data_IF_899434128611
#
_entry.id   IF_899434128611
#
_cell.length_a   1.000
_cell.length_b   1.000
_cell.length_c   1.000
_cell.angle_alpha   90.00
_cell.angle_beta   90.00
_cell.angle_gamma   90.00
#
_symmetry.space_group_name_H-M   'P 1'
#
loop_
_entity.id
_entity.type
_entity.pdbx_description
1 polymer ?
#
# COMPACT_ATOMS: atom_id res chain seq x y z
N UNK A 1 10.83 -21.77 -2.98
CA UNK A 1 12.20 -21.64 -4.21
C UNK A 1 12.53 -20.48 -5.27
N UNK A 2 13.38 -19.85 -5.26
CA UNK A 2 13.51 -18.64 -6.16
C UNK A 2 14.20 -19.00 -7.02
N UNK A 3 12.80 -18.47 -8.58
CA UNK A 3 13.34 -18.65 -9.67
C UNK A 3 14.70 -18.48 -10.56
N UNK A 4 15.50 -18.84 -11.09
CA UNK A 4 16.25 -18.31 -11.38
C UNK A 4 16.34 -17.19 -12.13
N UNK A 5 15.15 -16.43 -12.75
CA UNK A 5 14.87 -14.47 -13.22
C UNK A 5 14.02 -13.84 -12.40
N UNK A 6 13.88 -14.70 -11.22
CA UNK A 6 13.10 -13.84 -10.13
C UNK A 6 13.20 -12.28 -10.36
N UNK A 7 14.48 -12.17 -10.15
CA UNK A 7 14.67 -10.85 -9.47
C UNK A 7 14.30 -9.95 -11.20
N UNK A 8 14.53 -10.21 -11.96
CA UNK A 8 14.72 -9.65 -13.54
C UNK A 8 13.14 -9.10 -13.59
N UNK A 9 12.65 -10.79 -13.39
CA UNK A 9 10.74 -10.40 -13.68
C UNK A 9 10.64 -9.63 -12.82
N UNK A 10 10.84 -9.55 -11.52
CA UNK A 10 10.60 -8.49 -10.15
C UNK A 10 10.67 -6.80 -10.90
N UNK A 11 11.83 -6.66 -11.49
CA UNK A 11 12.24 -5.20 -12.27
C UNK A 11 11.43 -5.25 -13.14
N UNK A 12 11.05 -6.28 -13.86
CA UNK A 12 10.32 -5.81 -15.50
C UNK A 12 8.77 -5.52 -14.69
N UNK A 13 8.22 -6.32 -13.92
CA UNK A 13 7.22 -5.80 -13.63
C UNK A 13 7.35 -4.38 -12.73
N UNK A 14 8.49 -4.12 -11.99
CA UNK A 14 7.85 -3.14 -11.65
C UNK A 14 7.41 -1.85 -11.94
N UNK A 15 8.45 -2.04 -13.31
CA UNK A 15 8.87 -0.96 -14.83
C UNK A 15 7.04 -1.06 -15.08
N UNK A 16 6.43 -2.42 -15.36
CA UNK A 16 4.83 -2.09 -15.74
C UNK A 16 3.87 -1.67 -15.46
N UNK A 17 3.95 -1.60 -13.75
CA UNK A 17 3.94 -1.02 -12.63
C UNK A 17 3.69 0.55 -12.63
N UNK A 18 4.83 0.87 -13.03
CA UNK A 18 4.44 2.88 -12.99
C UNK A 18 4.62 3.44 -13.82
N UNK A 19 5.03 3.08 -15.13
CA UNK A 19 4.89 3.24 -16.62
C UNK A 19 3.39 3.59 -17.26
N UNK A 20 3.43 2.06 -16.87
CA UNK A 20 1.92 1.78 -17.75
C UNK A 20 0.86 1.92 -17.14
N UNK A 21 0.81 1.27 -15.32
CA UNK A 21 0.05 0.73 -14.77
C UNK A 21 -0.70 2.00 -14.53
N UNK A 22 0.04 2.96 -13.93
CA UNK A 22 -0.08 4.44 -13.09
C UNK A 22 0.29 5.98 -14.00
N UNK A 23 1.52 5.65 -14.66
CA UNK A 23 1.44 6.39 -15.71
C UNK A 23 2.32 7.42 -14.79
N UNK A 24 3.12 7.09 -14.02
CA UNK A 24 3.94 8.21 -13.47
C UNK A 24 4.79 9.60 -14.09
N UNK A 25 4.27 10.70 -14.01
CA UNK A 25 4.87 11.89 -15.19
C UNK A 25 6.12 12.63 -13.92
N UNK A 26 6.58 13.08 -14.38
CA UNK A 26 7.69 14.07 -13.59
C UNK A 26 6.68 15.35 -12.82
N UNK A 27 7.37 15.11 -11.69
CA UNK A 27 6.80 16.11 -10.50
C UNK A 27 5.79 14.89 -9.71
N UNK A 28 5.22 14.50 -10.18
CA UNK A 28 4.19 13.86 -10.05
C UNK A 28 4.55 13.03 -7.76
N UNK A 29 3.24 13.28 -7.10
CA UNK A 29 3.90 12.44 -6.35
C UNK A 29 3.09 11.06 -6.31
N UNK A 30 3.68 10.00 -5.50
CA UNK A 30 2.89 8.82 -5.84
C UNK A 30 2.80 8.21 -4.48
N UNK A 31 1.72 7.84 -3.89
CA UNK A 31 1.64 6.97 -2.85
C UNK A 31 1.26 5.36 -2.76
N UNK A 32 2.08 4.89 -2.62
CA UNK A 32 2.44 3.46 -2.90
C UNK A 32 1.37 2.41 -1.51
N UNK A 33 0.82 1.30 -1.65
CA UNK A 33 0.52 0.90 -0.74
C UNK A 33 0.70 -0.59 -0.87
N UNK A 34 1.45 -0.85 0.03
CA UNK A 34 1.84 -2.70 -0.67
C UNK A 34 1.89 -3.08 1.03
N UNK A 35 1.96 -4.60 0.68
CA UNK A 35 2.73 -5.47 1.71
C UNK A 35 3.77 -5.20 2.11
N UNK A 36 4.13 -5.57 3.26
CA UNK A 36 5.86 -5.58 3.97
C UNK A 36 6.47 -6.84 3.52
N UNK A 37 5.25 -7.84 2.94
CA UNK A 37 6.44 -9.01 3.11
C UNK A 37 6.60 -9.01 0.69
N UNK A 38 6.44 -8.13 0.68
CA UNK A 38 6.55 -7.25 -0.91
C UNK A 38 7.73 -6.38 -0.72
N UNK A 39 8.62 -6.67 0.21
CA UNK A 39 9.38 -5.06 0.48
C UNK A 39 10.64 -4.95 -1.47
N UNK A 40 10.73 -5.89 -1.61
CA UNK A 40 12.25 -5.76 -2.66
C UNK A 40 11.36 -5.59 -4.14
N UNK A 41 9.86 -5.82 -4.04
CA UNK A 41 9.15 -5.00 -5.31
C UNK A 41 8.65 -3.31 -4.70
N UNK A 42 8.28 -3.26 -3.84
CA UNK A 42 8.40 -1.99 -3.37
C UNK A 42 9.47 -1.00 -3.63
N UNK A 43 10.85 -1.74 -2.89
CA UNK A 43 11.94 -0.64 -3.48
C UNK A 43 12.04 -0.77 -4.76
N UNK A 44 11.86 -1.26 -6.14
CA UNK A 44 12.09 -1.88 -7.43
C UNK A 44 10.83 -0.50 -7.26
N UNK A 45 10.22 -0.63 -7.21
CA UNK A 45 8.50 0.59 -7.57
C UNK A 45 9.18 1.85 -7.25
N UNK A 46 9.33 2.13 -6.30
CA UNK A 46 10.13 3.16 -5.37
C UNK A 46 11.41 4.20 -6.47
N UNK A 47 12.35 3.11 -6.68
CA UNK A 47 13.38 3.33 -7.73
C UNK A 47 13.24 3.99 -9.28
N UNK A 48 11.93 3.04 -9.51
CA UNK A 48 11.48 3.15 -10.84
C UNK A 48 10.64 4.58 -11.11
N UNK A 49 10.12 4.93 -9.96
CA UNK A 49 9.13 6.25 -9.87
C UNK A 49 9.96 7.11 -9.92
N UNK A 50 11.28 7.07 -8.76
CA UNK A 50 12.08 8.43 -8.52
C UNK A 50 12.82 8.74 -10.33
N UNK A 51 12.99 7.48 -11.28
CA UNK A 51 13.65 7.34 -12.30
C UNK A 51 12.97 8.18 -13.28
N UNK A 52 11.69 7.57 -13.29
CA UNK A 52 10.66 8.78 -14.50
C UNK A 52 10.53 10.28 -13.71
N UNK A 53 11.22 10.61 -12.70
CA UNK A 53 11.07 12.14 -12.13
C UNK A 53 10.08 12.32 -11.06
N UNK A 54 9.58 11.24 -10.39
CA UNK A 54 8.57 11.26 -9.45
C UNK A 54 8.91 12.83 -8.27
N UNK A 55 8.46 13.02 -7.93
CA UNK A 55 8.63 14.37 -6.40
C UNK A 55 8.83 13.44 -5.45
N UNK A 56 7.95 12.62 -5.31
CA UNK A 56 7.79 12.16 -4.01
C UNK A 56 7.08 10.77 -3.98
N UNK A 57 7.80 9.90 -3.61
CA UNK A 57 6.90 8.65 -3.13
C UNK A 57 6.91 8.32 -1.46
N UNK A 58 5.56 7.99 -1.64
CA UNK A 58 4.92 7.72 -0.21
C UNK A 58 4.68 5.94 -0.24
N UNK A 59 5.74 4.99 0.64
CA UNK A 59 5.04 4.46 1.04
C UNK A 59 4.22 3.70 2.57
N UNK A 60 3.11 3.40 2.06
CA UNK A 60 1.97 2.86 3.17
C UNK A 60 2.15 1.44 3.03
N UNK A 61 2.85 0.74 4.39
CA UNK A 61 3.01 -0.59 4.35
C UNK A 61 1.81 -1.18 5.04
N UNK A 62 1.57 -2.34 4.65
CA UNK A 62 0.59 -3.02 4.77
C UNK A 62 1.06 -4.23 5.59
N UNK A 63 0.91 -4.62 7.35
CA UNK A 63 0.93 -5.92 7.16
C UNK A 63 -0.30 -6.42 7.96
N UNK A 64 -0.75 -8.40 7.94
CA UNK A 64 -1.44 -8.71 8.14
C UNK A 64 -1.98 -9.16 9.43
N UNK A 65 -0.30 -8.78 9.64
CA UNK A 65 -0.06 -9.48 11.20
C UNK A 65 -1.21 -8.37 12.09
N UNK A 66 -0.70 -7.33 11.76
CA UNK A 66 -0.43 -5.87 12.91
C UNK A 66 -2.16 -5.77 12.53
N UNK A 67 -3.06 -5.87 11.17
CA UNK A 67 -4.49 -5.58 11.13
C UNK A 67 -5.43 -6.68 11.87
N UNK A 68 -4.71 -7.73 11.52
CA UNK A 68 -5.47 -9.31 12.71
C UNK A 68 -5.53 -8.75 14.20
N UNK A 69 -4.05 -8.31 14.81
CA UNK A 69 -3.93 -8.13 16.17
C UNK A 69 -5.19 -6.65 16.50
N UNK A 70 -4.73 -5.55 15.77
CA UNK A 70 -5.66 -4.14 15.82
C UNK A 70 -7.48 -4.59 15.74
N UNK A 71 -8.02 -5.55 14.83
CA UNK A 71 -9.57 -6.12 14.85
C UNK A 71 -9.45 -6.78 16.00
N UNK A 72 -8.90 -7.58 16.28
CA UNK A 72 -9.25 -8.70 17.79
C UNK A 72 -9.04 -7.92 18.93
N UNK A 73 -8.37 -6.81 19.15
CA UNK A 73 -7.84 -6.15 20.55
C UNK A 73 -8.21 -4.84 20.67
N UNK A 74 -8.07 -3.99 19.71
CA UNK A 74 -8.45 -2.46 19.51
C UNK A 74 -9.93 -2.46 20.12
N UNK A 75 -9.77 -1.64 20.92
CA UNK A 75 -11.66 -1.18 21.12
C UNK A 75 -12.22 -0.66 20.19
N UNK A 76 -13.79 -0.89 20.04
CA UNK A 76 -14.80 -0.41 18.89
C UNK A 76 -14.16 1.42 18.66
N UNK A 77 -14.29 2.17 19.20
CA UNK A 77 -13.85 3.69 19.46
C UNK A 77 -12.78 3.92 18.42
N UNK A 78 -11.24 2.94 18.60
CA UNK A 78 -10.27 2.73 18.07
C UNK A 78 -10.59 2.52 16.04
N UNK A 79 -11.78 1.49 16.02
CA UNK A 79 -11.51 1.07 15.04
C UNK A 79 -12.89 1.85 14.07
N UNK A 80 -13.71 2.19 14.78
CA UNK A 80 -14.51 3.44 14.03
C UNK A 80 -14.59 4.79 13.95
N UNK A 81 -12.92 4.69 14.47
CA UNK A 81 -12.73 6.59 14.27
C UNK A 81 -11.56 6.57 13.04
N UNK A 82 -11.52 7.27 12.09
CA UNK A 82 -10.31 7.97 11.66
C UNK A 82 -9.13 8.57 12.38
N UNK A 83 -8.29 8.08 12.70
CA UNK A 83 -7.15 8.97 13.48
C UNK A 83 -6.80 10.22 13.20
N UNK A 84 -6.75 11.42 13.73
CA UNK A 84 -6.34 12.48 12.91
C UNK A 84 -4.99 12.44 11.93
N UNK A 85 -4.47 11.67 12.54
CA UNK A 85 -2.77 11.60 11.54
C UNK A 85 -3.24 11.13 10.54
N UNK A 86 -4.21 10.37 10.15
CA UNK A 86 -4.69 9.49 8.71
C UNK A 86 -5.17 10.54 7.71
N UNK A 87 -6.09 11.24 8.87
CA UNK A 87 -7.10 12.39 8.27
C UNK A 87 -5.79 13.58 7.30
N UNK A 88 -5.31 14.03 7.72
CA UNK A 88 -3.79 14.75 7.67
C UNK A 88 -3.32 14.33 6.57
N UNK A 89 -2.83 12.63 6.53
CA UNK A 89 -2.51 11.93 5.11
C UNK A 89 -2.66 12.15 4.03
N UNK A 90 -4.28 11.75 4.35
CA UNK A 90 -5.56 11.71 3.01
C UNK A 90 -5.72 13.39 2.41
N UNK A 91 -4.80 14.33 3.04
CA UNK A 91 -5.60 15.92 2.46
C UNK A 91 -4.44 16.10 2.32
N UNK A 92 -3.21 15.38 2.86
CA UNK A 92 -1.87 15.96 1.84
C UNK A 92 -1.91 15.26 0.70
N UNK A 93 -1.85 13.95 0.30
CA UNK A 93 -2.00 12.98 -0.95
C UNK A 93 -3.27 13.98 -2.20
N UNK A 94 -4.38 14.49 -1.40
CA UNK A 94 -5.59 15.50 -2.08
C UNK A 94 -4.80 16.31 -3.05
N UNK A 95 -4.38 17.51 -2.05
CA UNK A 95 -3.83 18.38 -2.21
C UNK A 95 -2.56 18.19 -3.51
N UNK A 96 -1.67 17.21 -3.40
CA UNK A 96 -0.83 17.30 -3.78
C UNK A 96 -0.84 16.40 -5.50
N UNK A 97 -2.17 15.91 -5.34
CA UNK A 97 -2.96 15.02 -6.59
C UNK A 97 -2.52 13.82 -6.83
N UNK A 98 -1.82 13.29 -5.47
CA UNK A 98 -1.08 12.41 -5.54
C UNK A 98 -1.89 10.74 -6.03
N UNK A 99 -1.24 10.03 -7.08
CA UNK A 99 -1.43 8.78 -7.81
C UNK A 99 -1.48 7.87 -6.91
N UNK A 100 -2.17 7.00 -7.09
CA UNK A 100 -2.25 5.42 -5.62
C UNK A 100 -2.00 4.42 -6.52
N UNK A 101 -1.01 3.24 -5.67
CA UNK A 101 -0.72 2.25 -6.28
C UNK A 101 -1.30 1.40 -5.11
N UNK A 102 -1.94 0.32 -5.69
CA UNK A 102 -2.08 -0.46 -4.27
C UNK A 102 -1.43 -1.95 -4.75
N UNK A 103 -0.97 -3.03 -4.10
CA UNK A 103 -0.08 -3.85 -4.56
C UNK A 103 -0.54 -5.14 -2.94
N UNK A 104 -0.83 -5.51 -3.14
CA UNK A 104 -1.40 -6.80 -2.29
C UNK A 104 -1.34 -8.13 -2.73
N UNK A 105 -0.89 -8.70 -1.43
CA UNK A 105 -1.10 -10.18 -0.95
C UNK A 105 -1.42 -10.90 0.02
N UNK A 106 -2.59 -10.47 -0.10
CA UNK A 106 -3.68 -10.78 1.38
C UNK A 106 -3.34 -12.38 1.84
N UNK A 107 -2.97 -12.52 2.77
CA UNK A 107 -3.42 -13.75 3.43
C UNK A 107 -4.64 -14.29 3.52
N UNK A 108 -5.55 -15.20 2.83
CA UNK A 108 -6.97 -14.95 3.16
C UNK A 108 -7.39 -15.75 4.23
N UNK A 109 -6.57 -16.19 5.36
CA UNK A 109 -6.55 -16.94 7.04
C UNK A 109 -6.74 -15.24 7.63
N UNK A 110 -5.93 -14.16 7.19
CA UNK A 110 -5.40 -13.20 8.33
C UNK A 110 -6.44 -12.79 9.07
N UNK A 111 -7.65 -12.45 8.46
CA UNK A 111 -9.02 -11.85 8.92
C UNK A 111 -9.90 -12.52 9.91
N UNK A 112 -9.19 -14.72 9.72
CA UNK A 112 -10.07 -15.40 10.83
C UNK A 112 -10.49 -15.38 11.96
N UNK A 113 -11.71 -15.27 12.59
CA UNK A 113 -12.05 -14.81 13.52
C UNK A 113 -12.07 -13.17 14.11
N UNK A 114 -12.56 -12.58 12.97
CA UNK A 114 -12.24 -10.90 13.63
C UNK A 114 -14.00 -10.89 13.30
N UNK A 115 -14.48 -10.09 13.96
CA UNK A 115 -15.98 -9.54 13.77
C UNK A 115 -16.57 -9.13 12.50
N UNK A 116 -17.77 -9.34 11.98
CA UNK A 116 -18.15 -9.31 10.54
C UNK A 116 -18.14 -7.56 10.41
N UNK A 117 -18.62 -6.80 11.69
CA UNK A 117 -18.54 -5.68 11.67
C UNK A 117 -17.55 -4.87 11.99
N UNK A 118 -16.57 -5.28 12.39
CA UNK A 118 -14.98 -4.93 12.44
C UNK A 118 -14.24 -4.52 10.42
N UNK A 119 -15.10 -5.83 10.39
CA UNK A 119 -14.62 -5.76 8.80
C UNK A 119 -14.89 -5.12 8.00
N UNK A 120 -16.58 -4.40 7.91
CA UNK A 120 -17.14 -3.51 7.57
C UNK A 120 -16.55 -2.06 7.35
N UNK A 121 -16.24 -1.83 8.44
CA UNK A 121 -15.43 -0.74 8.51
C UNK A 121 -14.23 -0.36 7.52
N UNK A 122 -13.59 -1.37 7.01
CA UNK A 122 -12.21 -1.76 6.71
C UNK A 122 -12.41 -1.40 5.45
N UNK A 123 -13.32 -1.66 5.06
CA UNK A 123 -14.23 -1.94 3.62
C UNK A 123 -14.34 -0.68 2.79
N UNK A 124 -14.72 0.43 3.62
CA UNK A 124 -14.56 2.04 3.51
C UNK A 124 -13.40 2.64 3.29
N UNK A 125 -11.91 2.26 3.32
CA UNK A 125 -10.69 2.47 3.45
C UNK A 125 -9.73 1.96 2.10
N UNK A 126 -10.73 1.68 0.99
CA UNK A 126 -9.94 0.88 -0.10
C UNK A 126 -10.03 2.13 -1.13
#
# INVERSE_FOLDING_TARGET
MVLPNFKENLEKYAKLLVANGINVQPGHTLALNIDVEQRELAHLIVKEAYALGAHEVIVQWADDFTTREKFLHAPMDRLDNVPDYKIAEMNYLLEHKASRLGVRSSDPGALNGVDAEKLSDRKSVV
#
